data_IF_540681838105
#
_entry.id   IF_540681838105
#
_cell.length_a   1.000
_cell.length_b   1.000
_cell.length_c   1.000
_cell.angle_alpha   90.00
_cell.angle_beta   90.00
_cell.angle_gamma   90.00
#
_symmetry.space_group_name_H-M   'P 1'
#
loop_
_entity.id
_entity.type
_entity.pdbx_description
1 polymer ?
#
# COMPACT_ATOMS: atom_id res chain seq x y z
N UNK A 1 -19.84 4.80 19.53
CA UNK A 1 -21.20 3.98 19.60
C UNK A 1 -22.28 3.72 18.81
N UNK A 2 -22.53 4.10 17.37
CA UNK A 2 -23.46 4.20 17.20
C UNK A 2 -23.82 2.78 16.38
N UNK A 3 -22.64 1.74 16.33
CA UNK A 3 -23.44 0.54 15.94
C UNK A 3 -24.03 -0.42 16.91
N UNK A 4 -23.99 -0.18 18.12
CA UNK A 4 -24.30 -1.11 18.70
C UNK A 4 -25.98 -0.56 18.92
N UNK A 5 -26.26 -0.31 18.68
CA UNK A 5 -27.74 -0.38 18.70
C UNK A 5 -28.21 -0.32 17.28
N UNK A 6 -27.77 -0.68 16.17
CA UNK A 6 -28.75 -0.61 14.79
C UNK A 6 -28.55 -2.64 14.22
N UNK A 7 -30.11 -2.82 14.15
CA UNK A 7 -29.95 -3.82 13.55
C UNK A 7 -29.03 -4.41 12.72
N UNK A 8 -28.79 -5.50 13.11
CA UNK A 8 -27.36 -6.27 11.85
C UNK A 8 -28.51 -7.01 11.25
N UNK A 9 -28.07 -7.37 9.93
CA UNK A 9 -28.70 -8.32 8.69
C UNK A 9 -28.11 -9.15 7.82
N UNK A 10 -28.64 -10.07 7.90
CA UNK A 10 -27.62 -11.06 6.56
C UNK A 10 -28.33 -11.38 5.28
N UNK A 11 -27.49 -11.68 4.19
CA UNK A 11 -28.23 -12.55 2.72
C UNK A 11 -26.88 -13.29 2.38
N UNK A 12 -27.48 -14.68 1.91
CA UNK A 12 -26.81 -15.45 0.86
C UNK A 12 -27.62 -16.42 0.46
N UNK A 13 -27.24 -15.74 -1.07
CA UNK A 13 -27.69 -15.92 -2.10
C UNK A 13 -26.28 -16.85 -2.51
N UNK A 14 -26.91 -18.61 -2.98
CA UNK A 14 -26.30 -19.63 -4.16
C UNK A 14 -27.00 -19.60 -5.05
N UNK A 15 -26.30 -19.40 -6.02
CA UNK A 15 -26.43 -19.38 -7.51
C UNK A 15 -25.63 -20.75 -8.15
N UNK A 16 -26.71 -21.23 -8.52
CA UNK A 16 -26.40 -22.59 -9.93
C UNK A 16 -27.14 -22.94 -10.95
N UNK A 17 -26.29 -23.03 -12.31
CA UNK A 17 -27.10 -22.92 -13.76
C UNK A 17 -28.15 -22.08 -13.61
N UNK A 18 -27.98 -20.49 -13.37
CA UNK A 18 -28.96 -19.89 -13.81
C UNK A 18 -29.99 -19.90 -12.53
N UNK A 19 -30.59 -20.92 -11.94
CA UNK A 19 -30.95 -20.57 -11.07
C UNK A 19 -30.09 -19.96 -9.58
N UNK A 20 -30.80 -19.19 -8.53
CA UNK A 20 -30.58 -19.15 -7.31
C UNK A 20 -31.58 -19.35 -6.23
N UNK A 21 -30.82 -19.56 -5.09
CA UNK A 21 -31.87 -19.31 -3.69
C UNK A 21 -31.11 -18.52 -2.79
N UNK A 22 -31.98 -18.02 -2.21
CA UNK A 22 -31.31 -16.63 -0.75
C UNK A 22 -32.08 -17.38 0.60
N UNK A 23 -30.98 -16.98 1.34
CA UNK A 23 -31.29 -17.51 2.79
C UNK A 23 -30.94 -15.74 3.03
N UNK A 24 -31.94 -16.21 4.55
CA UNK A 24 -31.67 -14.66 4.59
C UNK A 24 -32.05 -14.53 6.42
N UNK A 25 -31.52 -13.02 7.15
CA UNK A 25 -32.35 -12.47 8.50
C UNK A 25 -33.87 -12.90 8.03
N UNK A 26 -34.64 -13.16 9.44
CA UNK A 26 -34.49 -13.51 10.61
C UNK A 26 -34.21 -14.72 10.96
N UNK A 27 -33.33 -15.86 10.28
CA UNK A 27 -32.85 -16.62 10.43
C UNK A 27 -31.08 -16.52 11.71
N UNK A 28 -30.72 -17.28 12.45
CA UNK A 28 -29.28 -17.15 13.06
C UNK A 28 -28.60 -17.50 12.21
N UNK A 29 -27.43 -16.97 11.69
CA UNK A 29 -26.23 -17.50 11.27
C UNK A 29 -24.70 -16.71 11.93
N UNK A 30 -24.29 -17.86 11.85
CA UNK A 30 -23.02 -17.80 12.13
C UNK A 30 -21.81 -17.37 11.58
N UNK A 31 -21.21 -16.37 11.11
CA UNK A 31 -20.58 -16.52 10.35
C UNK A 31 -18.45 -16.25 10.54
N UNK A 32 -17.72 -16.85 9.95
CA UNK A 32 -16.46 -16.46 9.71
C UNK A 32 -15.81 -16.69 8.69
N UNK A 33 -15.55 -15.58 8.22
CA UNK A 33 -14.68 -14.95 6.96
C UNK A 33 -13.32 -14.15 6.93
N UNK A 34 -12.13 -15.10 6.18
CA UNK A 34 -11.01 -14.87 6.17
C UNK A 34 -10.66 -14.12 5.02
N UNK A 35 -9.78 -13.26 5.01
CA UNK A 35 -9.51 -12.94 3.61
C UNK A 35 -7.98 -12.19 3.73
N UNK A 36 -6.94 -12.97 2.90
CA UNK A 36 -5.85 -12.18 2.52
C UNK A 36 -5.73 -11.95 1.31
N UNK A 37 -4.17 -10.86 1.14
CA UNK A 37 -3.27 -10.47 0.00
C UNK A 37 -2.75 -11.60 -0.28
N UNK A 38 -2.12 -12.58 0.71
CA UNK A 38 -1.35 -13.84 0.23
C UNK A 38 -1.46 -15.14 0.49
N UNK A 39 -3.44 -15.17 0.17
CA UNK A 39 -3.79 -16.56 1.02
C UNK A 39 -5.23 -16.10 0.33
N UNK A 40 -5.73 -17.41 -0.05
CA UNK A 40 -7.02 -17.77 -0.45
C UNK A 40 -8.00 -17.35 0.51
N UNK A 41 -9.11 -16.64 -0.12
CA UNK A 41 -10.13 -16.38 1.43
C UNK A 41 -11.22 -17.24 1.38
N UNK A 42 -11.84 -17.62 2.81
CA UNK A 42 -12.66 -18.39 2.94
C UNK A 42 -13.50 -18.31 3.53
N UNK A 43 -14.54 -19.02 3.69
CA UNK A 43 -16.19 -18.64 4.34
C UNK A 43 -16.57 -19.44 4.90
N UNK A 44 -17.00 -19.40 6.53
CA UNK A 44 -17.57 -20.65 6.58
C UNK A 44 -18.93 -19.69 7.33
N UNK A 45 -20.31 -20.27 7.08
CA UNK A 45 -22.03 -20.35 7.34
C UNK A 45 -22.13 -21.32 8.05
N UNK A 46 -22.60 -20.92 9.38
CA UNK A 46 -23.54 -21.70 9.86
C UNK A 46 -24.96 -21.66 10.12
N UNK A 47 -25.89 -21.98 9.32
CA UNK A 47 -27.66 -21.38 9.22
C UNK A 47 -28.09 -22.11 10.25
N UNK A 48 -29.18 -21.44 10.86
CA UNK A 48 -29.99 -22.51 12.08
C UNK A 48 -31.35 -22.89 11.21
N UNK A 49 -31.67 -23.61 11.89
CA UNK A 49 -33.28 -24.62 11.47
C UNK A 49 -33.71 -23.79 10.15
N UNK A 50 -32.71 -24.13 8.82
CA UNK A 50 -33.15 -23.86 7.62
C UNK A 50 -34.44 -25.09 7.15
N UNK A 51 -35.02 -24.63 6.01
CA UNK A 51 -36.48 -25.78 6.40
C UNK A 51 -36.17 -27.12 5.57
N UNK A 52 -36.84 -28.12 5.93
CA UNK A 52 -36.28 -29.36 5.83
C UNK A 52 -36.15 -29.10 3.58
N UNK A 53 -37.15 -28.75 3.18
CA UNK A 53 -37.12 -28.65 1.42
C UNK A 53 -35.81 -27.68 1.32
N UNK A 54 -35.61 -26.52 2.03
CA UNK A 54 -34.66 -25.98 1.56
C UNK A 54 -33.34 -26.99 1.48
N UNK A 55 -33.54 -27.29 2.56
CA UNK A 55 -31.95 -28.31 2.94
C UNK A 55 -31.57 -29.51 2.11
N UNK A 56 -33.03 -29.95 1.38
CA UNK A 56 -33.38 -31.18 0.18
C UNK A 56 -33.31 -30.47 -1.07
N UNK A 57 -32.99 -29.46 -1.29
CA UNK A 57 -32.73 -28.78 -2.69
C UNK A 57 -31.52 -28.76 -2.99
N UNK A 58 -31.56 -29.19 -4.56
CA UNK A 58 -30.19 -29.03 -5.47
C UNK A 58 -29.40 -28.42 -4.65
N UNK A 59 -29.64 -26.76 -3.62
CA UNK A 59 -28.27 -25.62 -3.64
C UNK A 59 -27.88 -26.30 -2.58
N UNK A 60 -28.33 -27.06 -1.02
CA UNK A 60 -27.41 -27.83 -0.10
C UNK A 60 -27.59 -28.95 -0.15
N UNK A 61 -27.38 -29.88 -1.38
CA UNK A 61 -26.92 -31.25 -1.82
C UNK A 61 -25.81 -31.18 -2.37
N UNK A 62 -24.66 -31.04 -1.46
CA UNK A 62 -23.38 -31.66 -1.72
C UNK A 62 -22.98 -32.73 -1.14
N UNK A 63 -23.60 -33.69 -0.54
CA UNK A 63 -23.44 -35.11 -0.35
C UNK A 63 -23.33 -36.60 -0.95
N UNK A 64 -23.98 -35.72 -2.39
CA UNK A 64 -23.65 -36.59 -3.65
C UNK A 64 -22.18 -36.72 -3.86
N UNK A 65 -21.26 -37.81 -3.72
CA UNK A 65 -20.55 -37.84 -4.36
C UNK A 65 -19.89 -37.89 -5.43
N UNK A 66 -20.57 -37.80 -6.48
CA UNK A 66 -20.59 -38.31 -7.82
C UNK A 66 -20.48 -37.01 -8.72
N UNK A 67 -21.36 -35.60 -9.10
CA UNK A 67 -20.84 -34.70 -9.73
C UNK A 67 -19.84 -34.00 -9.55
N UNK A 68 -18.87 -34.66 -10.54
CA UNK A 68 -17.49 -33.88 -11.15
C UNK A 68 -18.13 -32.31 -11.48
N UNK A 69 -17.82 -31.03 -11.35
CA UNK A 69 -18.16 -30.03 -12.32
C UNK A 69 -19.27 -29.37 -11.58
N UNK A 70 -19.79 -29.94 -10.74
CA UNK A 70 -21.09 -29.18 -9.95
C UNK A 70 -20.58 -27.35 -9.21
N UNK A 71 -20.67 -26.37 -9.92
CA UNK A 71 -19.99 -25.01 -9.26
C UNK A 71 -21.07 -24.40 -9.19
N UNK A 72 -21.47 -24.23 -7.76
CA UNK A 72 -22.28 -23.44 -6.84
C UNK A 72 -21.63 -22.05 -6.74
N UNK A 73 -21.76 -20.85 -6.60
CA UNK A 73 -21.47 -20.02 -6.18
C UNK A 73 -22.11 -18.89 -5.16
N UNK A 74 -21.33 -18.74 -3.48
CA UNK A 74 -22.32 -18.07 -2.68
C UNK A 74 -21.65 -16.58 -2.33
N UNK A 75 -22.96 -15.88 -2.42
CA UNK A 75 -22.82 -14.62 -2.54
C UNK A 75 -23.13 -14.31 -0.77
N UNK A 76 -22.55 -13.53 -0.31
CA UNK A 76 -22.95 -13.26 1.40
C UNK A 76 -22.86 -11.54 1.48
N UNK A 77 -23.55 -11.58 1.97
CA UNK A 77 -24.02 -9.66 2.24
C UNK A 77 -24.14 -9.97 3.90
N UNK A 78 -23.60 -9.23 4.41
CA UNK A 78 -24.38 -8.62 5.57
C UNK A 78 -23.68 -6.73 6.23
N UNK A 79 -24.44 -6.36 7.11
CA UNK A 79 -24.35 -4.87 7.67
C UNK A 79 -25.54 -4.41 8.51
N UNK A 80 -25.42 -3.66 9.07
CA UNK A 80 -26.51 -2.71 9.60
C UNK A 80 -27.69 -1.66 9.18
N UNK A 81 -28.82 -2.62 9.64
CA UNK A 81 -29.87 -1.93 8.79
C UNK A 81 -30.49 -2.41 7.74
N UNK A 82 -31.08 -1.40 6.68
CA UNK A 82 -30.81 -1.56 5.50
C UNK A 82 -29.40 -1.94 4.29
N UNK A 83 -28.55 -1.41 4.84
CA UNK A 83 -27.23 -1.17 3.79
C UNK A 83 -26.43 -2.70 3.93
N UNK A 84 -26.50 -3.77 3.20
CA UNK A 84 -25.86 -5.04 3.11
C UNK A 84 -24.51 -4.70 2.15
N UNK A 85 -23.14 -4.70 2.98
CA UNK A 85 -21.85 -4.72 1.83
C UNK A 85 -21.68 -6.73 1.62
N UNK A 86 -21.40 -6.85 0.30
CA UNK A 86 -21.11 -8.50 -0.24
C UNK A 86 -19.55 -8.35 1.25
N UNK A 87 -19.82 -9.18 1.76
CA UNK A 87 -18.36 -9.60 2.52
C UNK A 87 -17.77 -10.90 2.33
N UNK A 88 -18.57 -11.57 1.20
CA UNK A 88 -17.28 -12.55 0.73
C UNK A 88 -18.76 -12.83 -0.79
N UNK A 89 -17.67 -13.47 -1.83
CA UNK A 89 -18.32 -14.34 -3.06
C UNK A 89 -17.38 -15.33 -2.96
N UNK A 90 -17.91 -16.48 -3.30
CA UNK A 90 -16.63 -17.56 -3.93
C UNK A 90 -17.39 -18.96 -3.88
N UNK A 91 -17.07 -20.01 -4.23
CA UNK A 91 -17.45 -21.04 -4.67
C UNK A 91 -17.40 -21.75 -3.42
N UNK A 92 -18.91 -22.54 -3.47
CA UNK A 92 -19.24 -24.04 -2.03
C UNK A 92 -17.98 -24.99 -2.53
N UNK A 93 -17.97 -25.65 -1.60
CA UNK A 93 -16.46 -27.02 -1.43
C UNK A 93 -17.56 -27.78 -0.43
N UNK A 94 -18.65 -27.33 0.61
CA UNK A 94 -19.59 -28.44 1.35
C UNK A 94 -20.64 -27.56 2.01
N UNK A 95 -21.90 -28.00 1.65
CA UNK A 95 -22.74 -28.06 2.63
C UNK A 95 -23.65 -29.21 2.92
N UNK A 96 -23.79 -29.19 4.16
CA UNK A 96 -23.68 -29.64 5.39
C UNK A 96 -24.56 -30.36 5.97
N UNK A 97 -25.75 -30.59 6.72
CA UNK A 97 -26.91 -30.19 7.86
C UNK A 97 -26.84 -31.13 8.98
N UNK A 98 -26.28 -30.97 10.17
CA UNK A 98 -26.15 -31.46 11.68
C UNK A 98 -27.28 -31.57 12.30
N UNK A 99 -28.22 -32.19 12.89
CA UNK A 99 -28.57 -31.56 14.21
C UNK A 99 -27.79 -31.81 15.63
N UNK A 100 -28.06 -30.94 15.71
CA UNK A 100 -27.28 -30.91 17.38
C UNK A 100 -28.40 -30.19 18.81
N UNK A 101 -29.28 -31.40 19.26
CA UNK A 101 -29.99 -31.17 20.56
C UNK A 101 -31.30 -30.74 19.35
N UNK A 102 -32.33 -29.30 19.72
CA UNK A 102 -33.37 -28.88 19.22
C UNK A 102 -33.16 -28.62 17.58
N UNK A 103 -31.93 -28.07 17.52
CA UNK A 103 -31.56 -27.32 16.24
C UNK A 103 -31.34 -28.06 14.92
N UNK A 104 -31.66 -27.84 14.04
CA UNK A 104 -30.64 -28.26 13.31
C UNK A 104 -29.87 -27.16 11.63
N UNK A 105 -28.23 -27.24 12.36
CA UNK A 105 -27.19 -26.60 11.79
C UNK A 105 -26.94 -26.89 10.17
N UNK A 106 -26.76 -25.95 9.22
CA UNK A 106 -26.68 -26.27 7.75
C UNK A 106 -25.03 -25.45 7.68
N UNK A 107 -23.90 -25.98 7.79
CA UNK A 107 -22.43 -25.51 7.52
C UNK A 107 -22.28 -25.25 5.88
N UNK A 108 -22.42 -23.89 5.67
CA UNK A 108 -21.87 -24.08 4.29
C UNK A 108 -19.92 -23.70 4.41
N UNK A 109 -19.35 -24.39 3.52
CA UNK A 109 -18.14 -23.81 3.34
C UNK A 109 -18.00 -23.40 2.02
N UNK A 110 -17.31 -22.18 1.73
CA UNK A 110 -16.78 -21.62 0.74
C UNK A 110 -15.63 -21.08 0.46
N UNK A 111 -14.76 -20.88 -0.66
CA UNK A 111 -13.15 -20.73 -1.17
C UNK A 111 -13.68 -19.99 -2.30
N UNK A 112 -12.86 -18.59 -2.48
CA UNK A 112 -12.91 -17.28 -3.10
C UNK A 112 -11.81 -18.08 -3.94
N UNK A 113 -11.69 -17.91 -5.46
CA UNK A 113 -11.74 -18.57 -6.02
C UNK A 113 -11.26 -20.26 -6.39
N UNK A 114 -11.53 -20.82 -5.41
CA UNK A 114 -11.94 -22.14 -5.59
C UNK A 114 -11.69 -22.92 -6.88
N UNK A 115 -12.12 -22.57 -8.06
CA UNK A 115 -12.37 -23.27 -9.45
C UNK A 115 -11.55 -22.75 -10.06
N UNK A 116 -11.21 -21.42 -10.20
CA UNK A 116 -10.21 -20.54 -10.41
C UNK A 116 -8.35 -21.15 -10.90
N UNK A 117 -8.43 -21.57 -9.68
CA UNK A 117 -7.29 -21.94 -9.14
C UNK A 117 -7.14 -23.71 -9.32
N UNK A 118 -8.03 -24.34 -9.29
CA UNK A 118 -8.20 -26.18 -9.29
C UNK A 118 -8.44 -26.23 -10.75
N UNK A 119 -9.20 -25.45 -11.39
CA UNK A 119 -9.69 -25.93 -12.77
C UNK A 119 -8.92 -25.04 -13.71
N UNK A 120 -8.04 -24.23 -13.63
CA UNK A 120 -6.95 -23.48 -14.17
C UNK A 120 -6.03 -24.70 -15.05
N UNK A 121 -6.06 -24.80 -16.29
CA UNK A 121 -5.42 -25.62 -17.08
C UNK A 121 -3.70 -24.75 -16.80
N UNK A 122 -3.06 -25.34 -16.58
CA UNK A 122 -1.73 -24.87 -16.66
C UNK A 122 -1.44 -24.46 -18.06
N UNK A 123 -1.16 -23.33 -18.53
CA UNK A 123 -0.85 -22.76 -19.77
C UNK A 123 0.57 -22.68 -19.99
N UNK A 124 1.43 -22.36 -20.87
CA UNK A 124 2.90 -22.14 -21.82
C UNK A 124 2.73 -21.03 -22.40
N UNK A 125 3.53 -19.60 -21.95
CA UNK A 125 3.10 -18.42 -22.88
C UNK A 125 4.44 -18.15 -22.90
N UNK A 126 4.63 -17.66 -24.29
CA UNK A 126 5.77 -16.89 -24.42
C UNK A 126 5.36 -15.55 -25.10
N UNK A 127 6.04 -14.36 -23.82
CA UNK A 127 6.01 -13.03 -24.69
C UNK A 127 7.50 -12.77 -25.35
N UNK A 128 7.18 -12.03 -26.44
CA UNK A 128 8.49 -11.64 -27.09
C UNK A 128 8.89 -10.04 -26.52
N UNK A 129 10.21 -10.30 -26.78
CA UNK A 129 10.94 -8.75 -26.49
C UNK A 129 10.31 -7.12 -26.62
N UNK A 130 9.88 -6.98 -26.17
CA UNK A 130 9.24 -5.37 -26.09
C UNK A 130 7.70 -5.07 -26.00
N UNK A 131 7.50 -6.77 -25.73
CA UNK A 131 5.42 -6.74 -24.67
C UNK A 131 5.78 -6.51 -23.61
N UNK A 132 5.19 -4.84 -23.15
CA UNK A 132 4.65 -4.61 -22.10
C UNK A 132 4.14 -5.48 -21.14
N UNK A 133 4.33 -4.97 -20.03
CA UNK A 133 3.55 -6.01 -18.67
C UNK A 133 2.46 -5.95 -18.26
N UNK A 134 2.10 -4.55 -18.52
CA UNK A 134 0.48 -4.79 -18.47
C UNK A 134 -0.16 -5.45 -19.76
N UNK A 135 0.59 -5.68 -21.13
CA UNK A 135 0.05 -6.45 -22.87
C UNK A 135 0.26 -7.43 -21.86
N UNK A 136 0.86 -8.11 -21.26
CA UNK A 136 1.03 -9.30 -20.66
C UNK A 136 0.44 -9.59 -19.68
N UNK A 137 0.25 -8.65 -18.12
CA UNK A 137 -1.28 -9.23 -17.17
C UNK A 137 -2.55 -9.35 -18.33
N UNK A 138 -2.75 -8.34 -19.07
CA UNK A 138 -4.26 -8.01 -19.14
C UNK A 138 -4.25 -9.42 -20.64
N UNK A 139 -3.72 -10.14 -21.36
CA UNK A 139 -3.42 -10.90 -22.25
C UNK A 139 -3.73 -12.23 -21.05
N UNK A 140 -3.05 -12.52 -19.87
CA UNK A 140 -3.10 -13.66 -18.96
C UNK A 140 -4.67 -13.93 -18.26
N UNK A 141 -4.90 -12.40 -17.53
CA UNK A 141 -5.71 -11.95 -16.93
C UNK A 141 -7.37 -12.32 -17.54
N UNK A 142 -7.18 -12.42 -18.87
CA UNK A 142 -8.22 -12.98 -19.84
C UNK A 142 -9.01 -14.00 -19.97
N UNK A 143 -8.05 -15.03 -19.62
CA UNK A 143 -8.19 -16.74 -19.78
C UNK A 143 -8.63 -17.00 -17.65
N UNK A 144 -8.84 -15.86 -17.32
CA UNK A 144 -9.30 -16.47 -15.59
C UNK A 144 -10.82 -16.36 -16.07
N UNK A 145 -11.66 -17.64 -16.13
CA UNK A 145 -12.95 -17.62 -16.12
C UNK A 145 -13.51 -17.68 -14.55
N UNK A 146 -14.47 -16.93 -14.49
CA UNK A 146 -14.61 -16.67 -13.33
C UNK A 146 -14.42 -15.59 -12.19
N UNK A 147 -13.14 -14.98 -12.70
CA UNK A 147 -12.87 -13.83 -12.29
C UNK A 147 -12.84 -12.42 -12.82
N UNK A 148 -13.54 -11.55 -12.63
CA UNK A 148 -12.94 -10.49 -13.55
C UNK A 148 -12.32 -9.64 -12.61
N UNK A 149 -11.09 -8.56 -13.96
CA UNK A 149 -10.33 -7.89 -13.49
C UNK A 149 -11.31 -6.67 -13.22
N UNK A 150 -10.72 -6.08 -11.60
CA UNK A 150 -11.53 -5.10 -11.39
C UNK A 150 -10.87 -3.78 -10.73
N UNK A 151 -9.49 -4.32 -10.57
CA UNK A 151 -8.31 -2.97 -9.98
C UNK A 151 -6.92 -3.45 -9.98
N UNK A 152 -6.03 -2.57 -10.76
CA UNK A 152 -5.01 -2.53 -11.17
C UNK A 152 -3.98 -1.42 -10.94
N UNK A 153 -2.90 -1.53 -10.33
CA UNK A 153 -2.41 -0.50 -9.89
C UNK A 153 -1.26 -0.13 -11.02
N UNK A 154 -0.24 0.39 -10.49
CA UNK A 154 0.95 0.72 -11.75
C UNK A 154 1.72 -0.53 -12.24
N UNK A 155 1.74 -1.24 -13.75
CA UNK A 155 2.95 -2.39 -13.82
C UNK A 155 3.82 -1.68 -14.83
N UNK A 156 4.32 -0.75 -14.90
CA UNK A 156 5.31 -0.08 -15.82
C UNK A 156 6.51 -1.69 -16.46
N UNK A 157 6.71 -0.99 -17.62
CA UNK A 157 7.86 -1.92 -17.97
C UNK A 157 7.76 -3.05 -19.25
N UNK A 158 8.70 -3.66 -19.45
CA UNK A 158 8.35 -4.38 -20.93
C UNK A 158 9.53 -5.29 -20.37
N UNK A 159 9.20 -6.73 -21.33
CA UNK A 159 10.27 -8.16 -21.37
C UNK A 159 11.35 -7.43 -22.16
N UNK A 160 12.37 -7.50 -22.05
CA UNK A 160 13.76 -7.16 -22.71
C UNK A 160 13.89 -8.41 -23.52
N UNK A 161 13.91 -9.35 -23.25
CA UNK A 161 13.98 -10.89 -24.02
C UNK A 161 12.95 -11.63 -24.34
N UNK A 162 12.38 -12.56 -25.21
CA UNK A 162 11.62 -13.25 -25.46
C UNK A 162 11.63 -14.04 -23.75
N UNK A 163 10.18 -14.12 -23.25
CA UNK A 163 10.38 -14.89 -22.07
C UNK A 163 8.85 -15.74 -21.54
N UNK A 164 9.33 -16.89 -21.37
CA UNK A 164 8.72 -17.80 -21.19
C UNK A 164 7.90 -18.30 -19.70
N UNK A 165 6.82 -17.97 -19.63
CA UNK A 165 6.08 -18.44 -18.43
C UNK A 165 5.47 -19.71 -18.35
N UNK A 166 5.21 -20.70 -17.34
CA UNK A 166 4.40 -21.92 -17.16
C UNK A 166 3.85 -21.68 -15.72
N UNK A 167 2.54 -22.46 -15.54
CA UNK A 167 1.95 -22.68 -14.71
C UNK A 167 0.43 -22.01 -14.56
N UNK A 168 -0.52 -22.44 -13.68
CA UNK A 168 -1.70 -21.88 -14.05
C UNK A 168 -1.51 -20.24 -13.86
N UNK A 169 -2.71 -19.54 -14.86
CA UNK A 169 -2.78 -17.72 -15.09
C UNK A 169 -2.86 -17.08 -14.04
N UNK A 170 -3.03 -17.31 -12.84
CA UNK A 170 -2.80 -16.82 -11.37
C UNK A 170 -1.20 -17.03 -10.40
N UNK A 171 -0.59 -18.19 -10.97
CA UNK A 171 0.71 -18.31 -10.55
C UNK A 171 1.54 -17.20 -11.82
N UNK A 172 1.11 -16.94 -13.36
CA UNK A 172 1.66 -16.61 -14.01
C UNK A 172 1.32 -15.16 -13.80
N UNK A 173 0.43 -14.71 -13.69
CA UNK A 173 0.27 -13.20 -12.72
C UNK A 173 0.60 -13.22 -11.65
N UNK A 174 1.24 -13.53 -10.37
CA UNK A 174 1.75 -13.25 -9.78
C UNK A 174 3.42 -13.66 -10.12
N UNK A 175 3.94 -13.87 -11.02
CA UNK A 175 5.55 -14.09 -11.61
C UNK A 175 5.44 -12.61 -12.40
N UNK A 176 4.61 -11.94 -13.22
CA UNK A 176 4.66 -10.85 -14.11
C UNK A 176 4.54 -9.76 -12.68
N UNK A 177 3.90 -9.95 -11.57
CA UNK A 177 3.88 -8.88 -10.96
C UNK A 177 4.13 -8.78 -9.51
N UNK A 178 4.95 -10.06 -9.77
CA UNK A 178 6.30 -10.14 -7.57
C UNK A 178 5.56 -10.40 -7.20
N UNK A 179 4.14 -11.23 -6.93
CA UNK A 179 3.14 -11.85 -6.09
C UNK A 179 2.34 -10.53 -5.15
N UNK A 180 2.21 -9.44 -6.69
CA UNK A 180 0.93 -8.67 -6.54
C UNK A 180 -0.26 -8.75 -6.36
N UNK A 181 -0.54 -9.87 -7.06
CA UNK A 181 -1.88 -9.92 -7.39
C UNK A 181 -2.30 -10.87 -5.92
N UNK A 182 -3.77 -10.75 -6.15
CA UNK A 182 -4.54 -11.32 -5.04
C UNK A 182 -6.21 -11.19 -5.63
N UNK A 183 -7.03 -12.16 -4.85
CA UNK A 183 -8.25 -12.15 -5.37
C UNK A 183 -9.08 -11.33 -4.17
N UNK A 184 -10.15 -10.63 -4.23
CA UNK A 184 -11.21 -10.70 -3.53
C UNK A 184 -12.28 -10.31 -4.20
N UNK A 185 -13.32 -11.10 -3.37
CA UNK A 185 -14.92 -11.60 -4.07
C UNK A 185 -14.90 -11.66 -5.42
N UNK A 186 -14.11 -12.51 -6.15
CA UNK A 186 -13.91 -13.12 -7.33
C UNK A 186 -13.83 -11.71 -8.41
N UNK A 187 -12.77 -11.19 -7.16
CA UNK A 187 -12.40 -9.91 -8.61
C UNK A 187 -10.62 -10.05 -8.39
N UNK A 188 -10.09 -9.89 -9.56
CA UNK A 188 -8.55 -9.62 -9.54
C UNK A 188 -8.55 -8.45 -9.21
N UNK A 189 -7.27 -8.10 -8.34
CA UNK A 189 -6.73 -6.76 -7.70
C UNK A 189 -5.03 -7.32 -7.67
N UNK A 190 -4.84 -6.30 -8.35
CA UNK A 190 -3.20 -5.99 -9.07
C UNK A 190 -2.90 -4.52 -7.65
N UNK A 191 -2.15 -4.97 -6.74
CA UNK A 191 -1.50 -3.75 -6.06
C UNK A 191 -0.02 -4.40 -5.37
N UNK A 192 0.97 -3.41 -5.63
CA UNK A 192 2.14 -3.51 -5.66
C UNK A 192 2.60 -2.56 -3.78
N UNK A 193 3.21 -3.13 -3.20
CA UNK A 193 3.39 -2.37 -1.67
C UNK A 193 2.99 -0.88 -1.48
N UNK A 194 3.07 -0.38 -2.03
CA UNK A 194 2.55 1.32 -1.76
C UNK A 194 1.38 1.85 -2.50
N UNK A 195 0.70 0.54 -3.22
CA UNK A 195 -0.56 0.80 -3.81
C UNK A 195 -1.94 0.40 -2.57
N UNK A 196 -3.12 1.23 -2.74
CA UNK A 196 -3.92 0.82 -1.82
C UNK A 196 -5.26 0.84 -3.20
N UNK A 197 -6.50 -0.15 -3.00
CA UNK A 197 -7.83 0.47 -3.69
C UNK A 197 -8.44 1.93 -3.43
N UNK A 198 -8.40 2.74 -4.25
CA UNK A 198 -9.16 3.71 -4.65
C UNK A 198 -10.04 4.77 -4.00
N UNK A 199 -10.47 4.17 -3.05
CA UNK A 199 -11.73 4.20 -1.90
C UNK A 199 -10.52 5.25 -0.81
N UNK A 200 -11.42 6.45 -0.49
CA UNK A 200 -11.52 7.02 0.83
C UNK A 200 -10.71 5.90 1.92
N UNK A 201 -9.76 6.33 2.14
CA UNK A 201 -9.10 5.65 3.76
C UNK A 201 -10.13 5.76 4.44
N UNK A 202 -10.53 5.05 5.41
CA UNK A 202 -11.66 4.63 6.56
C UNK A 202 -10.47 4.89 8.13
N UNK A 203 -11.01 5.94 8.52
CA UNK A 203 -10.88 5.98 10.09
C UNK A 203 -11.05 4.85 10.80
N UNK A 204 -9.98 4.06 11.60
CA UNK A 204 -10.46 3.11 12.66
C UNK A 204 -9.88 4.02 13.70
N UNK A 205 -11.10 4.20 14.70
CA UNK A 205 -10.67 5.13 16.28
C UNK A 205 -11.36 4.27 17.11
N UNK A 206 -11.70 4.69 18.18
CA UNK A 206 -12.71 4.14 19.36
C UNK A 206 -13.63 4.94 18.65
N UNK A 207 -13.97 6.01 18.48
CA UNK A 207 -15.46 6.70 17.40
C UNK A 207 -15.56 5.59 16.78
N UNK A 208 -14.92 5.37 15.72
CA UNK A 208 -15.49 4.35 14.82
C UNK A 208 -15.49 2.96 15.11
N UNK A 209 -14.78 2.60 16.11
CA UNK A 209 -15.09 1.40 16.89
C UNK A 209 -14.58 0.25 17.16
N UNK A 210 -13.02 1.01 17.12
CA UNK A 210 -11.84 0.40 17.34
C UNK A 210 -12.02 -0.38 19.20
N UNK A 211 -11.76 -1.72 19.31
CA UNK A 211 -12.48 -2.40 20.19
C UNK A 211 -11.17 -2.66 21.39
N UNK A 212 -10.13 -3.07 20.98
CA UNK A 212 -9.10 -3.17 21.64
C UNK A 212 -7.11 -2.02 21.67
N UNK A 213 -6.39 -2.08 22.47
CA UNK A 213 -4.75 -1.91 21.96
C UNK A 213 -4.80 -2.36 20.70
N UNK A 214 -3.98 -1.59 19.66
CA UNK A 214 -3.61 -2.26 18.48
C UNK A 214 -2.80 -2.82 19.55
N UNK A 215 -1.99 -4.28 18.61
CA UNK A 215 -1.22 -5.04 19.02
C UNK A 215 -0.01 -5.16 18.01
N UNK A 216 1.38 -4.93 17.84
CA UNK A 216 2.78 -4.32 17.26
C UNK A 216 2.97 -5.58 16.94
N UNK A 217 3.21 -5.75 15.75
CA UNK A 217 4.80 -6.75 15.57
C UNK A 217 5.90 -6.30 14.83
N UNK A 218 6.75 -6.32 14.61
CA UNK A 218 7.42 -6.01 13.77
C UNK A 218 7.22 -5.32 12.29
N UNK A 219 6.14 -6.32 11.47
CA UNK A 219 5.86 -5.53 10.02
C UNK A 219 4.52 -5.37 10.29
N UNK A 220 3.82 -5.68 10.86
CA UNK A 220 2.10 -5.74 10.87
C UNK A 220 1.57 -5.05 12.34
N UNK A 221 0.17 -4.48 12.40
CA UNK A 221 -0.55 -3.89 13.51
C UNK A 221 -1.67 -4.85 13.09
N UNK A 222 -1.84 -5.38 14.28
CA UNK A 222 -3.17 -6.35 14.42
C UNK A 222 -4.45 -5.23 15.39
N UNK A 223 -5.51 -4.77 14.74
CA UNK A 223 -6.37 -3.93 15.75
C UNK A 223 -7.70 -5.00 15.21
N UNK A 224 -8.81 -4.39 16.10
CA UNK A 224 -10.21 -5.34 16.57
C UNK A 224 -10.93 -4.48 16.38
N UNK A 225 -12.50 -4.51 15.79
CA UNK A 225 -13.38 -3.43 15.68
C UNK A 225 -14.52 -4.03 15.75
N UNK A 226 -15.47 -3.56 16.26
CA UNK A 226 -17.03 -3.47 15.96
C UNK A 226 -16.97 -4.06 14.47
N UNK A 227 -18.06 -5.40 14.24
CA UNK A 227 -17.75 -5.31 13.09
C UNK A 227 -18.15 -4.53 12.07
N UNK A 228 -17.67 -4.65 10.89
CA UNK A 228 -17.63 -3.53 10.01
C UNK A 228 -17.44 -3.89 8.94
N UNK A 229 -18.70 -4.38 7.71
CA UNK A 229 -18.29 -4.59 6.54
C UNK A 229 -18.13 -4.04 5.72
N UNK A 230 -17.37 -2.51 5.75
CA UNK A 230 -17.07 -2.18 4.62
C UNK A 230 -15.67 -2.26 4.12
N UNK A 231 -15.31 -3.01 4.85
CA UNK A 231 -13.21 -2.80 4.89
C UNK A 231 -13.48 -4.25 4.05
N UNK A 232 -12.10 -3.87 3.26
CA UNK A 232 -11.58 -4.29 2.23
C UNK A 232 -10.12 -4.98 2.43
N UNK A 233 -9.76 -5.80 2.11
CA UNK A 233 -8.50 -6.28 1.88
C UNK A 233 -7.47 -5.49 0.62
N UNK A 234 -6.21 -4.67 0.81
CA UNK A 234 -5.71 -3.81 -0.03
C UNK A 234 -6.20 -2.20 0.28
N UNK A 235 -7.15 -1.65 1.25
CA UNK A 235 -7.75 -0.87 1.30
C UNK A 235 -7.02 -0.38 2.51
N UNK A 236 -6.77 1.26 1.94
CA UNK A 236 -6.30 2.19 2.85
C UNK A 236 -7.11 2.63 4.10
N UNK A 237 -6.39 2.80 5.28
CA UNK A 237 -7.11 3.01 6.66
C UNK A 237 -6.24 3.93 7.10
N UNK A 238 -7.08 4.87 8.43
CA UNK A 238 -6.12 5.84 9.52
C UNK A 238 -6.34 5.46 10.52
N UNK A 239 -5.38 4.79 11.29
CA UNK A 239 -5.59 4.16 12.53
C UNK A 239 -5.29 5.82 13.42
N UNK A 240 -6.29 5.80 14.57
CA UNK A 240 -6.16 6.65 15.44
C UNK A 240 -6.38 6.06 17.09
N UNK A 241 -5.22 5.49 17.36
CA UNK A 241 -5.76 5.22 19.22
C UNK A 241 -4.97 6.70 20.29
N UNK A 242 -5.69 6.53 21.14
CA UNK A 242 -4.90 7.42 22.56
C UNK A 242 -4.30 6.82 23.52
N UNK A 243 -3.97 5.56 23.32
CA UNK A 243 -3.08 4.78 24.06
C UNK A 243 -1.64 5.07 23.78
N UNK A 244 -1.23 4.95 22.41
CA UNK A 244 -0.22 5.08 21.77
C UNK A 244 0.46 5.53 20.50
N UNK A 245 0.00 6.93 20.45
CA UNK A 245 0.07 8.00 19.63
C UNK A 245 1.11 7.86 18.27
N UNK A 246 2.15 7.17 18.71
CA UNK A 246 2.80 6.54 17.43
C UNK A 246 2.62 5.47 16.42
N UNK A 247 1.46 4.95 16.75
CA UNK A 247 0.89 4.52 15.68
C UNK A 247 -0.41 4.94 15.05
N UNK A 248 -0.36 6.31 15.55
CA UNK A 248 -1.38 7.17 14.23
C UNK A 248 -1.00 7.37 12.96
N UNK A 249 -1.32 6.49 12.46
CA UNK A 249 -0.57 6.60 10.77
C UNK A 249 -1.57 6.23 9.66
N UNK A 250 -1.32 6.11 8.48
CA UNK A 250 -1.67 5.52 6.99
C UNK A 250 -1.29 3.74 7.50
N UNK A 251 -2.64 3.46 6.94
CA UNK A 251 -2.52 1.79 6.87
C UNK A 251 -2.72 1.20 5.98
N UNK A 252 -2.42 0.15 4.85
CA UNK A 252 -3.25 -1.13 4.16
C UNK A 252 -3.19 -2.12 4.95
N UNK A 253 -4.75 -2.48 4.45
CA UNK A 253 -5.51 -3.81 5.16
C UNK A 253 -5.25 -5.05 4.31
N UNK A 254 -3.92 -6.11 5.29
CA UNK A 254 -3.39 -7.28 4.63
C UNK A 254 -4.41 -8.22 4.53
N UNK A 255 -5.13 -8.35 5.68
CA UNK A 255 -5.82 -9.46 6.18
C UNK A 255 -7.08 -8.82 6.88
N UNK A 256 -8.13 -9.45 7.05
CA UNK A 256 -9.44 -9.04 7.31
C UNK A 256 -9.98 -10.95 7.57
N UNK A 257 -10.48 -10.51 9.24
CA UNK A 257 -11.47 -11.98 9.78
C UNK A 257 -12.88 -11.38 10.12
N UNK A 258 -13.81 -11.48 9.18
CA UNK A 258 -15.15 -10.94 10.25
C UNK A 258 -15.79 -12.61 10.43
N UNK A 259 -16.11 -12.22 11.87
CA UNK A 259 -16.46 -13.13 12.54
C UNK A 259 -17.71 -12.74 13.56
N UNK A 260 -18.79 -13.43 13.70
CA UNK A 260 -19.67 -13.41 14.20
C UNK A 260 -21.12 -13.85 14.47
N UNK A 261 -22.16 -13.98 15.20
CA UNK A 261 -24.19 -14.21 15.04
C UNK A 261 -24.63 -13.53 14.25
N UNK A 262 -25.55 -12.97 13.62
CA UNK A 262 -26.66 -12.38 13.51
C UNK A 262 -27.48 -12.91 13.54
N UNK A 263 -29.00 -13.09 14.28
CA UNK A 263 -29.83 -13.24 14.60
C UNK A 263 -30.74 -12.22 15.31
N UNK A 264 -32.11 -12.80 14.96
CA UNK A 264 -33.29 -12.08 15.41
C UNK A 264 -33.62 -12.74 16.74
N UNK A 265 -32.90 -13.70 17.25
CA UNK A 265 -33.67 -14.47 18.69
C UNK A 265 -32.59 -14.22 19.52
N UNK A 266 -31.22 -13.67 19.27
CA UNK A 266 -30.08 -14.04 20.20
C UNK A 266 -29.41 -12.60 19.71
N UNK A 267 -28.88 -12.00 20.80
CA UNK A 267 -27.56 -10.85 20.45
C UNK A 267 -26.29 -11.39 20.69
N UNK A 268 -25.59 -11.95 19.44
CA UNK A 268 -24.33 -12.16 18.54
C UNK A 268 -22.84 -11.06 19.36
N UNK A 269 -21.72 -11.52 19.71
CA UNK A 269 -20.58 -10.83 19.02
C UNK A 269 -20.55 -10.83 17.59
N UNK A 270 -20.24 -9.40 17.41
CA UNK A 270 -19.93 -9.52 15.84
C UNK A 270 -18.34 -8.66 15.46
N UNK A 271 -17.18 -8.82 15.02
CA UNK A 271 -16.02 -8.29 14.89
C UNK A 271 -15.22 -8.65 13.83
N UNK A 272 -14.71 -7.46 13.55
CA UNK A 272 -13.53 -7.68 12.31
C UNK A 272 -12.05 -7.05 13.14
N UNK A 273 -11.51 -8.49 12.87
CA UNK A 273 -10.01 -8.34 12.80
C UNK A 273 -9.23 -8.03 11.99
N UNK A 274 -8.49 -7.48 11.88
CA UNK A 274 -7.82 -6.40 10.76
C UNK A 274 -5.80 -7.05 11.01
N UNK A 275 -5.44 -7.31 10.07
CA UNK A 275 -3.73 -7.10 10.25
C UNK A 275 -3.82 -6.16 9.04
N UNK A 276 -2.95 -5.25 9.39
CA UNK A 276 -2.33 -4.18 8.72
C UNK A 276 -0.87 -3.60 8.38
N UNK A 277 -0.40 -3.27 7.14
CA UNK A 277 0.80 -3.15 7.08
C UNK A 277 1.16 -1.22 7.07
N UNK A 278 2.17 -0.73 7.90
CA UNK A 278 1.95 1.03 7.68
C UNK A 278 2.90 1.03 6.37
N UNK A 279 2.08 1.61 5.33
CA UNK A 279 2.10 2.36 4.05
C UNK A 279 2.16 3.76 3.86
N UNK A 280 3.31 3.78 3.22
CA UNK A 280 3.90 5.82 2.87
C UNK A 280 3.24 5.80 1.48
N UNK A 281 1.76 5.94 1.35
CA UNK A 281 1.23 5.85 0.20
C UNK A 281 1.75 6.94 -0.79
N UNK A 282 2.72 6.31 -1.80
CA UNK A 282 3.37 6.89 -2.91
C UNK A 282 3.53 5.89 -3.99
N UNK A 283 3.39 6.89 -5.36
CA UNK A 283 3.22 5.68 -6.49
C UNK A 283 4.97 4.84 -6.57
N UNK A 284 4.59 3.69 -6.71
CA UNK A 284 5.55 2.78 -7.37
C UNK A 284 6.57 2.64 -8.29
N UNK A 285 7.92 2.11 -7.50
CA UNK A 285 8.66 1.70 -9.01
C UNK A 285 8.41 0.69 -9.23
N UNK A 286 7.95 -0.25 -10.35
CA UNK A 286 8.55 -1.70 -10.52
C UNK A 286 10.19 -1.89 -10.29
N UNK A 287 10.79 -2.59 -9.19
CA UNK A 287 11.69 -3.00 -9.33
C UNK A 287 11.79 -4.91 -9.13
N UNK A 288 12.34 -5.38 -9.49
CA UNK A 288 12.50 -7.40 -9.23
C UNK A 288 11.32 -7.76 -10.16
N UNK A 289 11.79 -7.59 -12.27
CA UNK A 289 11.04 -8.57 -12.48
C UNK A 289 12.07 -8.84 -13.89
N UNK A 290 13.10 -10.46 -13.86
CA UNK A 290 13.70 -10.56 -14.98
C UNK A 290 15.43 -10.69 -14.86
N UNK A 291 15.82 -10.17 -13.43
CA UNK A 291 17.41 -10.42 -13.05
C UNK A 291 18.16 -9.88 -14.36
N UNK A 292 17.49 -8.82 -14.78
CA UNK A 292 18.71 -8.14 -15.86
C UNK A 292 19.01 -6.39 -15.38
N UNK A 293 20.02 -6.50 -15.50
CA UNK A 293 20.71 -4.81 -15.13
C UNK A 293 20.75 -4.49 -16.06
N UNK A 294 19.58 -3.44 -15.95
CA UNK A 294 20.08 -1.90 -17.53
C UNK A 294 19.32 -0.83 -16.73
N UNK A 295 19.46 0.31 -17.06
CA UNK A 295 18.78 1.68 -17.01
C UNK A 295 18.28 1.85 -18.21
N UNK A 296 17.16 2.60 -18.16
CA UNK A 296 16.66 3.78 -18.20
C UNK A 296 15.49 4.40 -18.16
N UNK A 297 15.30 5.90 -17.57
CA UNK A 297 14.48 6.92 -18.50
C UNK A 297 13.47 6.99 -17.92
N UNK A 298 13.13 8.15 -17.06
CA UNK A 298 12.35 8.66 -16.16
C UNK A 298 11.32 9.43 -17.03
N UNK A 299 10.14 9.32 -17.12
CA UNK A 299 9.08 10.25 -17.54
C UNK A 299 7.81 10.10 -16.19
N UNK A 300 7.36 11.21 -16.11
CA UNK A 300 6.35 11.57 -14.68
C UNK A 300 5.10 11.49 -15.49
N UNK A 301 4.19 11.37 -14.12
CA UNK A 301 3.30 12.54 -13.87
C UNK A 301 2.34 11.54 -13.22
N UNK A 302 2.19 11.78 -11.60
CA UNK A 302 1.56 11.96 -10.28
C UNK A 302 0.04 11.90 -10.29
N UNK A 303 -0.80 11.60 -9.16
CA UNK A 303 -1.10 12.11 -7.97
C UNK A 303 -1.23 11.79 -6.64
N UNK A 304 -0.92 11.89 -5.52
CA UNK A 304 -0.90 12.95 -4.82
C UNK A 304 0.78 13.71 -4.41
N UNK A 305 0.54 15.20 -5.23
CA UNK A 305 2.00 15.88 -5.28
C UNK A 305 3.37 15.95 -4.08
N UNK A 306 3.79 15.18 -4.34
CA UNK A 306 5.42 16.42 -3.92
C UNK A 306 5.96 16.33 -5.19
N UNK A 307 5.43 17.69 -5.85
CA UNK A 307 5.71 17.97 -7.15
C UNK A 307 7.48 17.57 -7.42
N UNK A 308 7.50 17.45 -8.85
CA UNK A 308 8.83 17.53 -8.96
C UNK A 308 9.17 18.99 -9.46
N UNK A 309 9.35 20.00 -8.74
CA UNK A 309 9.50 21.19 -8.86
C UNK A 309 9.87 21.51 -10.31
N UNK A 310 8.91 22.05 -11.14
CA UNK A 310 9.56 22.27 -12.42
C UNK A 310 9.73 24.01 -12.22
N UNK A 311 10.22 24.68 -13.01
CA UNK A 311 10.25 26.23 -13.30
C UNK A 311 9.03 26.89 -12.65
N UNK A 312 7.73 26.34 -12.93
CA UNK A 312 6.63 26.84 -11.90
C UNK A 312 6.46 27.25 -10.03
N UNK A 313 6.95 25.96 -9.90
CA UNK A 313 7.45 26.18 -8.19
C UNK A 313 8.83 26.66 -7.70
N UNK A 314 9.84 26.82 -8.66
CA UNK A 314 10.64 27.73 -8.65
C UNK A 314 10.62 29.19 -8.39
N UNK A 315 9.63 29.43 -9.27
CA UNK A 315 9.34 30.79 -9.32
C UNK A 315 7.91 30.63 -8.38
N UNK A 316 6.90 30.24 -8.17
CA UNK A 316 6.61 29.93 -6.64
C UNK A 316 6.99 30.36 -5.15
N UNK A 317 8.08 29.27 -5.60
CA UNK A 317 9.26 30.03 -3.93
C UNK A 317 9.91 31.42 -3.86
N UNK A 318 10.42 31.55 -5.18
CA UNK A 318 11.21 32.77 -5.31
C UNK A 318 10.16 34.05 -5.06
N UNK A 319 8.92 33.75 -5.55
CA UNK A 319 8.12 34.99 -5.14
C UNK A 319 7.32 34.59 -3.98
N UNK A 320 7.39 33.59 -3.60
CA UNK A 320 7.16 33.90 -2.42
C UNK A 320 7.76 34.50 -1.61
N UNK A 321 8.86 33.94 -1.19
CA UNK A 321 10.24 34.95 -0.78
C UNK A 321 10.47 36.36 -0.71
N UNK A 322 10.27 36.69 -2.40
CA UNK A 322 9.89 38.08 -2.53
C UNK A 322 8.84 39.06 -1.77
N UNK A 323 7.94 38.40 -2.16
CA UNK A 323 6.34 38.57 -1.10
C UNK A 323 5.98 39.09 -0.20
N UNK A 324 6.85 38.06 0.92
CA UNK A 324 6.79 38.06 1.79
C UNK A 324 8.12 39.04 2.61
N UNK A 325 9.12 39.59 2.26
CA UNK A 325 10.37 40.22 2.92
C UNK A 325 11.26 39.59 3.15
N UNK A 326 12.06 38.03 2.70
CA UNK A 326 12.33 37.20 2.97
C UNK A 326 11.95 35.91 3.69
N UNK A 327 10.80 36.34 4.45
CA UNK A 327 10.60 34.87 4.72
C UNK A 327 10.53 33.48 4.63
N UNK A 328 10.58 32.49 4.89
CA UNK A 328 10.89 31.18 4.23
C UNK A 328 9.63 30.41 4.08
N UNK A 329 9.12 29.51 3.11
CA UNK A 329 8.43 28.75 2.85
C UNK A 329 7.45 27.54 3.95
N UNK A 330 6.94 27.63 4.61
CA UNK A 330 6.77 26.67 5.52
C UNK A 330 6.42 24.57 4.60
N UNK A 331 6.19 24.59 3.37
CA UNK A 331 6.08 23.49 2.66
C UNK A 331 7.56 22.78 2.74
N UNK A 332 7.78 21.20 2.64
CA UNK A 332 9.07 20.85 2.43
C UNK A 332 8.86 20.53 1.07
N UNK A 333 10.54 20.35 1.08
CA UNK A 333 11.14 20.09 -0.63
C UNK A 333 10.58 18.37 -1.00
N UNK A 334 11.01 17.67 0.17
CA UNK A 334 10.52 16.49 -0.31
C UNK A 334 10.30 15.85 1.47
N UNK A 335 10.18 14.16 1.57
CA UNK A 335 9.79 13.82 2.37
C UNK A 335 10.92 13.51 4.01
N UNK A 336 11.95 14.19 3.06
CA UNK A 336 13.50 14.05 4.62
C UNK A 336 13.73 15.66 4.95
N UNK A 337 13.36 16.29 3.82
CA UNK A 337 14.32 17.72 3.56
C UNK A 337 13.27 18.93 3.25
N UNK A 338 13.04 19.67 4.31
CA UNK A 338 12.43 21.21 4.32
C UNK A 338 13.05 22.44 3.57
N UNK A 339 12.10 23.67 3.37
CA UNK A 339 12.81 24.78 2.56
C UNK A 339 13.41 25.38 4.16
N UNK A 340 12.75 25.19 4.91
CA UNK A 340 13.52 25.63 6.15
C UNK A 340 15.05 25.26 6.49
N UNK A 341 15.09 23.70 6.08
CA UNK A 341 16.60 23.18 6.08
C UNK A 341 17.51 23.26 4.81
N UNK A 342 16.90 24.08 3.62
CA UNK A 342 17.65 24.26 2.38
C UNK A 342 17.75 25.58 2.18
N UNK A 343 16.98 26.72 2.58
CA UNK A 343 17.78 27.96 2.78
C UNK A 343 17.35 28.40 3.57
N UNK A 344 17.38 27.90 5.12
CA UNK A 344 17.86 27.51 6.44
C UNK A 344 17.49 29.61 7.26
N UNK A 345 17.41 28.88 8.62
CA UNK A 345 17.20 30.31 9.75
C UNK A 345 18.59 30.86 9.70
N UNK A 346 19.75 30.22 9.80
CA UNK A 346 21.31 31.26 9.69
C UNK A 346 21.31 32.45 8.68
N UNK A 347 19.93 32.55 7.51
CA UNK A 347 20.77 33.61 6.77
C UNK A 347 19.00 34.83 7.12
N UNK A 348 19.63 35.83 7.49
CA UNK A 348 18.76 36.93 7.70
C UNK A 348 17.45 36.94 6.50
N UNK A 349 16.32 37.19 6.70
CA UNK A 349 15.24 38.00 5.81
C UNK A 349 15.64 38.64 4.60
N UNK A 350 16.81 39.71 5.02
CA UNK A 350 17.36 40.52 3.50
C UNK A 350 17.75 39.77 3.18
N UNK A 351 18.76 38.85 3.50
CA UNK A 351 19.84 38.55 2.50
C UNK A 351 19.10 37.48 1.70
N UNK A 352 18.26 36.46 2.50
CA UNK A 352 17.30 35.81 1.57
C UNK A 352 16.42 36.62 0.43
N UNK A 353 16.24 37.55 0.92
CA UNK A 353 15.41 38.46 -0.26
C UNK A 353 16.68 38.88 -1.18
N UNK A 354 17.90 39.83 -0.75
CA UNK A 354 19.03 40.36 -1.98
C UNK A 354 19.11 39.18 -2.16
N UNK A 355 19.81 37.79 -2.16
CA UNK A 355 20.74 37.02 -2.70
C UNK A 355 19.91 35.83 -3.69
N UNK A 356 18.90 35.35 -2.58
CA UNK A 356 17.97 34.20 -3.77
C UNK A 356 17.67 33.97 -4.85
N UNK A 357 18.11 33.12 -5.99
CA UNK A 357 17.66 33.27 -7.26
C UNK A 357 16.93 32.26 -7.56
N UNK A 358 15.98 32.34 -8.19
CA UNK A 358 15.37 30.59 -9.45
C UNK A 358 16.18 29.67 -9.65
N UNK A 359 17.86 29.96 -9.75
CA UNK A 359 18.62 28.90 -10.05
C UNK A 359 19.08 28.28 -9.05
N UNK A 360 19.22 29.42 -7.42
CA UNK A 360 19.39 29.03 -6.11
C UNK A 360 18.42 27.85 -5.67
N UNK A 361 17.03 28.12 -5.87
CA UNK A 361 16.02 27.34 -5.68
C UNK A 361 16.10 26.16 -6.40
N UNK A 362 16.56 26.36 -7.71
CA UNK A 362 16.61 24.63 -8.41
C UNK A 362 17.56 23.78 -8.14
N UNK A 363 18.90 24.58 -8.00
CA UNK A 363 19.46 24.12 -7.44
C UNK A 363 19.62 22.92 -5.99
N UNK A 364 18.65 23.87 -4.71
CA UNK A 364 18.61 23.25 -4.15
C UNK A 364 17.67 21.95 -4.21
N UNK A 365 16.39 22.21 -5.21
CA UNK A 365 15.75 21.13 -4.90
C UNK A 365 16.59 20.06 -5.44
N UNK A 366 17.56 20.24 -6.26
CA UNK A 366 17.95 19.05 -7.49
C UNK A 366 19.16 17.88 -6.11
N UNK A 367 19.51 19.22 -5.49
CA UNK A 367 20.38 18.61 -4.16
C UNK A 367 19.61 17.53 -3.60
N UNK A 368 18.45 18.23 -3.10
CA UNK A 368 17.41 17.76 -2.23
C UNK A 368 17.22 16.13 -2.30
N UNK A 369 16.66 16.05 -3.31
CA UNK A 369 15.59 15.04 -4.38
C UNK A 369 16.74 14.27 -4.72
N UNK A 370 18.24 14.29 -5.13
CA UNK A 370 19.41 13.47 -5.29
C UNK A 370 19.69 12.68 -3.96
N UNK A 371 19.92 13.40 -2.77
CA UNK A 371 19.91 13.13 -1.46
C UNK A 371 18.82 11.32 -0.82
N UNK A 372 17.17 12.37 -1.52
CA UNK A 372 16.72 11.52 -1.04
C UNK A 372 16.71 9.69 -1.75
N UNK A 373 16.55 10.46 -3.24
CA UNK A 373 16.50 9.15 -3.87
C UNK A 373 18.23 7.99 -3.76
N UNK A 374 19.33 8.63 -2.55
CA UNK A 374 20.36 8.20 -2.30
C UNK A 374 19.78 7.14 -0.88
N UNK A 375 19.26 7.87 0.08
CA UNK A 375 18.48 6.94 0.88
C UNK A 375 17.81 5.93 0.66
N UNK A 376 16.89 6.46 -0.12
CA UNK A 376 15.63 5.20 -0.39
C UNK A 376 16.19 4.10 -1.33
N UNK A 377 17.28 4.19 -2.30
CA UNK A 377 18.37 2.89 -3.10
C UNK A 377 19.08 2.50 -2.31
N UNK A 378 19.57 3.27 -0.62
CA UNK A 378 20.47 2.19 -0.04
C UNK A 378 20.04 1.26 0.99
N UNK A 379 20.86 0.92 1.24
CA UNK A 379 20.66 -0.44 3.10
C UNK A 379 19.84 1.09 4.13
N UNK A 380 20.10 2.46 3.68
CA UNK A 380 19.74 3.97 4.72
C UNK A 380 18.29 3.76 4.58
N UNK A 381 17.62 3.17 3.43
CA UNK A 381 16.19 3.03 3.42
C UNK A 381 15.59 3.39 4.83
N UNK A 382 14.55 4.76 4.91
CA UNK A 382 13.76 4.58 5.98
C UNK A 382 14.95 5.24 7.00
N UNK A 383 16.11 5.89 7.39
CA UNK A 383 16.75 6.36 8.38
C UNK A 383 16.66 7.71 8.22
N UNK A 384 16.21 8.68 9.74
CA UNK A 384 16.12 9.70 9.42
C UNK A 384 17.38 10.43 9.44
N UNK A 385 17.50 11.48 9.07
CA UNK A 385 18.38 12.58 8.56
C UNK A 385 18.40 13.91 9.55
N UNK A 386 18.93 14.86 9.97
CA UNK A 386 18.89 16.14 10.43
C UNK A 386 20.10 16.74 8.91
N UNK A 387 19.68 18.02 8.48
CA UNK A 387 20.11 18.78 7.26
C UNK A 387 20.43 19.89 8.33
N UNK A 388 22.14 19.86 8.51
CA UNK A 388 22.58 20.92 8.90
C UNK A 388 23.22 22.38 8.54
N UNK A 389 23.04 22.43 7.19
CA UNK A 389 22.76 23.66 6.36
C UNK A 389 22.71 23.16 4.82
N UNK A 390 21.68 24.35 4.23
CA UNK A 390 21.92 23.76 2.65
C UNK A 390 22.57 25.55 1.80
N UNK A 391 21.41 26.34 1.04
CA UNK A 391 21.85 26.99 0.83
C UNK A 391 22.60 28.26 1.72
N UNK A 392 23.51 28.92 1.86
CA UNK A 392 24.54 29.93 2.71
C UNK A 392 24.27 31.38 2.08
N UNK A 393 23.78 32.35 2.39
CA UNK A 393 23.80 34.16 2.10
C UNK A 393 25.69 34.26 2.10
N UNK A 394 26.31 35.02 1.23
CA UNK A 394 27.43 35.25 0.85
C UNK A 394 27.92 35.41 2.14
N UNK A 395 27.49 36.45 3.45
CA UNK A 395 27.66 36.49 4.88
C UNK A 395 27.56 35.56 5.96
N UNK A 396 26.61 34.70 5.84
CA UNK A 396 26.78 33.46 6.39
C UNK A 396 27.76 32.33 6.16
N UNK A 397 27.82 31.99 4.45
CA UNK A 397 29.19 31.67 4.76
C UNK A 397 30.61 32.25 5.00
N UNK A 398 30.68 33.01 4.73
CA UNK A 398 31.50 34.14 5.61
C UNK A 398 31.71 33.37 7.16
N UNK A 399 30.87 33.78 7.78
CA UNK A 399 31.05 33.43 8.91
C UNK A 399 30.76 31.98 9.61
N UNK A 400 30.79 31.31 8.51
CA UNK A 400 30.93 30.10 8.66
C UNK A 400 32.11 29.44 8.08
N UNK A 401 32.85 30.27 7.81
CA UNK A 401 34.67 29.91 7.56
C UNK A 401 34.05 29.52 6.32
N UNK A 402 33.23 29.53 5.07
CA UNK A 402 33.31 28.97 3.58
C UNK A 402 33.85 30.07 2.53
N UNK A 403 34.64 29.12 1.94
CA UNK A 403 35.65 29.91 0.77
C UNK A 403 33.86 30.91 -0.56
N UNK A 404 35.03 31.79 -0.67
CA UNK A 404 34.03 32.23 -2.17
C UNK A 404 34.07 31.07 -3.58
N UNK A 405 34.04 30.23 -3.36
CA UNK A 405 33.64 29.02 -4.42
C UNK A 405 32.38 28.28 -4.09
N UNK A 406 32.06 28.42 -2.68
CA UNK A 406 31.22 27.18 -1.64
C UNK A 406 30.01 27.23 -3.11
N UNK A 407 30.05 25.67 -3.03
CA UNK A 407 28.71 25.24 -3.48
C UNK A 407 27.41 25.82 -2.88
N UNK A 408 27.31 25.50 -1.57
CA UNK A 408 26.51 26.44 -0.84
C UNK A 408 25.50 27.68 -1.20
N UNK A 409 27.10 28.74 -1.39
CA UNK A 409 26.82 29.76 -2.00
C UNK A 409 25.16 29.65 -3.42
N UNK A 410 25.31 28.53 -3.99
CA UNK A 410 24.78 28.16 -5.44
C UNK A 410 23.57 27.18 -5.33
N UNK A 411 23.30 27.11 -3.82
CA UNK A 411 22.56 26.28 -3.43
C UNK A 411 22.91 24.67 -3.95
N UNK A 412 23.45 24.55 -4.39
CA UNK A 412 24.79 23.00 -5.41
C UNK A 412 24.86 22.26 -3.95
N UNK A 413 24.92 21.92 -2.54
CA UNK A 413 25.19 21.86 -1.81
C UNK A 413 23.72 21.43 -0.31
N UNK A 414 24.56 20.29 0.71
CA UNK A 414 23.76 20.22 1.80
C UNK A 414 24.61 19.30 2.91
N UNK A 415 24.62 19.72 3.85
CA UNK A 415 25.19 19.22 4.87
C UNK A 415 24.38 18.32 5.55
N UNK A 416 24.73 17.21 6.26
CA UNK A 416 23.72 16.44 6.99
C UNK A 416 23.94 15.37 7.69
N UNK A 417 23.58 14.93 8.98
CA UNK A 417 24.20 13.49 10.05
C UNK A 417 22.66 12.88 9.70
N UNK A 418 22.87 11.76 10.33
CA UNK A 418 21.82 10.48 10.66
C UNK A 418 21.84 10.69 12.25
N UNK A 419 20.25 10.55 12.27
CA UNK A 419 19.90 10.46 13.68
C UNK A 419 20.05 9.32 14.57
N UNK A 420 19.64 7.90 13.63
CA UNK A 420 19.59 6.62 14.76
C UNK A 420 20.59 5.72 13.80
N UNK A 421 21.82 6.63 13.53
CA UNK A 421 22.86 5.70 13.23
C UNK A 421 24.53 6.70 13.24
N UNK A 422 25.41 6.16 13.48
CA UNK A 422 26.82 6.64 13.46
C UNK A 422 27.30 7.03 12.48
N UNK A 423 27.16 8.32 12.06
CA UNK A 423 27.22 9.31 10.61
C UNK A 423 28.45 8.71 10.19
N UNK A 424 29.61 8.52 10.83
CA UNK A 424 30.64 7.99 10.32
C UNK A 424 30.61 6.70 9.46
N UNK A 425 30.42 5.64 10.06
CA UNK A 425 30.32 4.77 9.87
C UNK A 425 29.68 4.17 8.69
N UNK A 426 27.68 5.33 8.80
CA UNK A 426 27.44 5.57 7.04
C UNK A 426 28.38 5.76 6.34
N UNK A 427 29.21 6.88 6.59
CA UNK A 427 29.83 7.12 5.53
C UNK A 427 30.82 6.21 4.97
N UNK A 428 31.70 5.57 6.37
CA UNK A 428 32.72 4.39 5.24
C UNK A 428 32.29 3.31 4.37
N UNK A 429 30.99 2.82 5.29
CA UNK A 429 30.70 1.66 4.99
C UNK A 429 29.70 2.11 3.46
N UNK A 430 29.08 2.87 3.02
CA UNK A 430 28.27 3.45 1.98
C UNK A 430 28.63 4.62 1.24
N UNK A 431 29.35 5.56 1.42
CA UNK A 431 29.23 6.35 0.72
C UNK A 431 30.92 6.82 0.30
N UNK A 432 31.25 6.04 0.99
CA UNK A 432 33.05 6.31 0.59
C UNK A 432 33.42 6.14 -1.00
N UNK A 433 32.75 4.53 -0.57
CA UNK A 433 33.46 3.83 -1.86
C UNK A 433 32.02 4.03 -3.10
N UNK A 434 30.64 4.10 -2.96
CA UNK A 434 29.55 4.11 -4.05
C UNK A 434 30.13 5.27 -4.35
N UNK A 435 30.25 7.13 -3.60
CA UNK A 435 29.91 8.40 -4.25
C UNK A 435 30.90 8.82 -3.84
N UNK A 436 31.48 9.44 -4.91
CA UNK A 436 33.28 10.26 -4.48
C UNK A 436 32.18 11.81 -4.34
N UNK A 437 31.37 12.01 -4.55
CA UNK A 437 31.14 13.79 -4.32
C UNK A 437 30.60 13.72 -3.15
N UNK A 438 30.06 12.72 -2.10
CA UNK A 438 30.28 12.57 -0.78
C UNK A 438 31.27 12.72 0.07
N UNK A 439 31.54 14.05 0.80
CA UNK A 439 32.54 13.90 1.62
C UNK A 439 32.34 14.01 3.16
N UNK A 440 33.06 13.39 4.03
CA UNK A 440 32.94 13.35 5.41
C UNK A 440 33.67 14.26 5.47
N UNK A 441 33.06 15.52 6.95
CA UNK A 441 34.13 16.30 7.89
C UNK A 441 34.05 15.70 9.09
N UNK A 442 35.39 15.39 9.57
CA UNK A 442 35.34 14.94 10.60
C UNK A 442 35.47 15.65 12.32
N UNK A 443 35.60 15.17 13.08
CA UNK A 443 36.19 15.29 14.42
C UNK A 443 35.55 16.28 15.33
N UNK A 444 34.77 17.47 15.01
CA UNK A 444 34.53 18.91 15.44
C UNK A 444 32.62 18.68 14.49
N UNK A 445 32.29 18.29 13.86
CA UNK A 445 30.99 18.39 12.85
C UNK A 445 30.51 17.43 12.83
N UNK A 446 30.79 16.13 12.31
CA UNK A 446 30.24 14.97 12.58
C UNK A 446 29.05 15.17 11.83
N UNK A 447 29.36 15.04 10.26
CA UNK A 447 28.29 15.66 9.23
C UNK A 447 29.04 15.13 7.72
N UNK A 448 28.27 14.78 6.70
CA UNK A 448 28.43 14.18 5.81
C UNK A 448 28.00 15.55 4.72
N UNK A 449 29.16 15.76 3.79
CA UNK A 449 28.64 16.83 3.17
C UNK A 449 28.83 16.30 1.84
N UNK A 450 27.62 16.89 0.80
CA UNK A 450 27.36 16.89 -0.61
C UNK A 450 27.10 17.69 -1.33
N UNK A 451 27.97 18.22 -2.94
CA UNK A 451 27.85 18.79 -3.35
C UNK A 451 27.18 18.33 -4.85
N UNK A 452 26.44 18.93 -5.54
CA UNK A 452 25.76 18.03 -6.89
C UNK A 452 27.23 18.22 -7.99
N UNK A 453 28.19 18.80 -8.22
CA UNK A 453 29.27 18.79 -9.16
C UNK A 453 28.66 18.04 -10.32
N UNK A 454 28.20 19.17 -11.28
CA UNK A 454 28.43 19.43 -12.65
C UNK A 454 29.64 18.64 -13.05
N UNK A 455 29.80 17.92 -13.72
CA UNK A 455 30.05 16.89 -14.04
C UNK A 455 31.45 17.41 -15.46
N UNK A 456 32.51 17.85 -14.58
CA UNK A 456 34.10 17.84 -14.88
C UNK A 456 34.77 17.71 -14.10
N UNK A 457 35.59 16.21 -14.46
CA UNK A 457 37.50 16.07 -14.59
C UNK A 457 37.88 16.60 -12.99
N UNK A 458 38.19 15.53 -12.48
CA UNK A 458 38.94 15.12 -10.98
C UNK A 458 39.70 13.93 -11.19
N UNK A 459 39.55 13.29 -12.60
CA UNK A 459 40.64 12.00 -11.90
C UNK A 459 42.15 12.46 -10.56
N UNK A 460 41.88 11.87 -9.85
CA UNK A 460 43.32 11.76 -8.82
C UNK A 460 44.45 11.60 -9.91
N UNK A 461 45.28 12.06 -10.10
CA UNK A 461 46.79 11.86 -10.08
C UNK A 461 47.06 11.47 -8.87
#
# INVERSE_FOLDING_TARGET
MAFLNNQCAWTATITYNDKSITVSYPLTCEFNIQKSTGSASFCTLNIYNLGKDTRLSEFFRLDSKFEVGRFMMLDFSAGYNNNLATIFRGQIRSATSTRRGTDVITTIQAEDCGHSLINSTAMSITFKAGTTFIEAFDNIASNLKYIQPQTRGTLEGEFKTDTTFYGTPLQILNQITNNHTFVDNSSLIMLNNNEHLPESPIEISAKTGLLNVPIVGEFWVNAQTVFNPTLKIGQAVQLKTTSLDYYNNGYKIYSINHQGTISAAISGQRITNLIMQRVNFTPNSNVNITKQTEKQGEKVVIQTEVKTPGKEWTSGVYDYIRKYNGAIPLEKINNLISWQNMIGNDNTNSERYAQITPQIIENCIIIANRLQNFINSSSLKGQKIIVTSGWRSIQNNRNSGGEEKSAHLRGAAIDFKFVSINTFDAYNNLFKNNWPTFTYYNRKWNIIHVQSTLGKGGAKR
#
